data_IF_232152446784
#
_entry.id   IF_232152446784
#
_cell.length_a   1.000
_cell.length_b   1.000
_cell.length_c   1.000
_cell.angle_alpha   90.00
_cell.angle_beta   90.00
_cell.angle_gamma   90.00
#
_symmetry.space_group_name_H-M   'P 1'
#
loop_
_entity.id
_entity.type
_entity.pdbx_description
1 polymer ?
#
# COMPACT_ATOMS: atom_id res chain seq x y z
N UNK A 1 -39.01 63.65 8.75
CA UNK A 1 -37.61 63.41 8.95
C UNK A 1 -37.15 62.27 9.66
N UNK A 2 -36.43 61.22 8.14
CA UNK A 2 -35.49 60.95 8.56
C UNK A 2 -34.64 59.97 9.45
N UNK A 3 -34.63 59.07 8.95
CA UNK A 3 -33.21 58.31 8.34
C UNK A 3 -32.24 57.40 9.28
N UNK A 4 -31.32 56.39 9.63
CA UNK A 4 -31.03 55.88 8.16
C UNK A 4 -30.27 55.18 8.89
N UNK A 5 -30.02 53.37 8.49
CA UNK A 5 -28.70 52.60 8.37
C UNK A 5 -27.80 52.58 9.81
N UNK A 6 -26.82 51.88 9.90
CA UNK A 6 -26.39 50.01 9.33
C UNK A 6 -24.96 49.51 10.36
N UNK A 7 -25.42 48.34 9.82
CA UNK A 7 -23.86 47.38 9.49
C UNK A 7 -23.89 46.91 11.42
N UNK A 8 -23.10 46.11 11.54
CA UNK A 8 -21.69 45.32 11.54
C UNK A 8 -21.25 44.64 13.13
N UNK A 9 -21.51 43.89 13.27
CA UNK A 9 -20.39 42.31 13.22
C UNK A 9 -19.71 42.49 14.53
N UNK A 10 -19.29 40.53 15.14
CA UNK A 10 -18.10 40.45 15.67
C UNK A 10 -18.23 40.31 17.44
N UNK A 11 -18.35 38.88 17.97
CA UNK A 11 -17.11 37.69 18.60
C UNK A 11 -17.89 37.76 20.26
N UNK A 12 -18.00 36.56 20.31
CA UNK A 12 -18.02 36.28 21.92
C UNK A 12 -18.07 34.12 21.64
N UNK A 13 -17.49 33.68 22.47
CA UNK A 13 -17.33 31.96 21.54
C UNK A 13 -17.92 31.49 23.12
N UNK A 14 -18.41 30.43 22.70
CA UNK A 14 -18.62 29.23 23.54
C UNK A 14 -17.78 28.01 23.19
N UNK A 15 -16.62 28.19 24.38
CA UNK A 15 -16.97 27.17 25.52
C UNK A 15 -16.68 25.17 24.84
N UNK A 16 -15.37 24.98 25.43
CA UNK A 16 -15.15 23.55 25.17
C UNK A 16 -16.24 22.42 25.71
N UNK A 17 -16.39 22.02 24.30
CA UNK A 17 -17.67 20.45 24.86
C UNK A 17 -16.72 19.14 24.79
N UNK A 18 -16.61 18.51 25.31
CA UNK A 18 -16.03 17.08 25.63
C UNK A 18 -16.51 16.44 24.16
N UNK A 19 -15.91 15.91 23.68
CA UNK A 19 -15.87 14.98 22.31
C UNK A 19 -16.04 13.70 22.50
N UNK A 20 -17.31 13.87 23.48
CA UNK A 20 -18.33 12.19 23.75
C UNK A 20 -18.28 11.42 21.93
N UNK A 21 -18.19 10.48 21.62
CA UNK A 21 -18.56 10.17 20.71
C UNK A 21 -19.83 9.35 20.03
N UNK A 22 -20.42 11.08 19.50
CA UNK A 22 -21.49 10.14 18.40
C UNK A 22 -21.40 9.22 17.38
N UNK A 23 -21.56 8.30 17.66
CA UNK A 23 -21.41 7.57 16.48
C UNK A 23 -21.83 7.74 14.99
N UNK A 24 -21.34 8.29 13.85
CA UNK A 24 -21.20 9.03 12.96
C UNK A 24 -21.99 7.58 12.59
N UNK A 25 -23.60 7.73 12.17
CA UNK A 25 -23.66 6.20 11.60
C UNK A 25 -23.29 6.72 10.43
N UNK A 26 -22.99 4.82 9.71
CA UNK A 26 -21.98 4.65 8.41
C UNK A 26 -22.75 4.89 7.65
N UNK A 27 -22.48 5.35 6.58
CA UNK A 27 -22.93 6.36 5.19
C UNK A 27 -22.85 5.20 4.26
N UNK A 28 -22.59 3.78 4.44
CA UNK A 28 -22.28 2.84 3.36
C UNK A 28 -22.26 1.60 4.03
N UNK A 29 -23.75 1.56 5.07
CA UNK A 29 -23.73 -0.04 5.70
C UNK A 29 -23.32 -0.75 5.07
N UNK A 30 -24.35 -1.28 4.14
CA UNK A 30 -23.96 -2.45 3.15
C UNK A 30 -22.91 -2.20 1.90
N UNK A 31 -21.80 -1.38 2.08
CA UNK A 31 -20.57 -1.61 1.89
C UNK A 31 -20.63 -1.30 0.12
N UNK A 32 -21.50 -0.39 -0.89
CA UNK A 32 -21.97 -0.57 -2.09
C UNK A 32 -20.89 0.93 -2.72
N UNK A 33 -20.80 1.82 -1.70
CA UNK A 33 -19.32 2.77 -1.85
C UNK A 33 -18.14 1.77 -2.39
N UNK A 34 -17.72 0.95 -1.16
CA UNK A 34 -16.47 0.04 -1.39
C UNK A 34 -16.75 -1.01 -2.59
N UNK A 35 -17.84 -1.57 -3.41
CA UNK A 35 -17.56 -2.21 -3.64
C UNK A 35 -17.67 -1.70 -5.54
N UNK A 36 -18.18 -0.67 -5.18
CA UNK A 36 -17.96 0.23 -6.53
C UNK A 36 -16.29 1.48 -6.71
N UNK A 37 -15.62 0.97 -5.96
CA UNK A 37 -14.23 1.51 -6.31
C UNK A 37 -13.47 1.35 -7.71
N UNK A 38 -13.28 2.77 -7.89
CA UNK A 38 -12.54 2.98 -9.11
C UNK A 38 -11.34 2.75 -9.09
N UNK A 39 -10.21 2.65 -8.15
CA UNK A 39 -9.13 2.35 -7.69
C UNK A 39 -9.17 1.22 -7.00
N UNK A 40 -9.45 0.36 -6.87
CA UNK A 40 -9.52 -1.20 -5.99
C UNK A 40 -8.10 -1.47 -5.82
N UNK A 41 -7.30 -1.55 -6.21
CA UNK A 41 -5.76 -1.54 -6.07
C UNK A 41 -5.05 -0.94 -5.49
N UNK A 42 -5.59 1.08 -5.25
CA UNK A 42 -5.12 2.28 -4.73
C UNK A 42 -5.48 2.04 -3.43
N UNK A 43 -6.64 1.56 -3.02
CA UNK A 43 -7.42 1.47 -2.05
C UNK A 43 -6.94 0.37 -1.28
N UNK A 44 -6.66 -1.25 -1.66
CA UNK A 44 -5.61 -2.21 -1.29
C UNK A 44 -4.74 -1.57 -0.72
N UNK A 45 -3.74 -0.62 -1.66
CA UNK A 45 -2.46 -0.10 -0.84
C UNK A 45 -2.43 0.34 0.02
N UNK A 46 -3.12 0.92 0.70
CA UNK A 46 -3.63 1.78 1.85
C UNK A 46 -3.48 0.74 3.26
N UNK A 47 -4.37 -0.24 2.93
CA UNK A 47 -4.14 -1.35 4.13
C UNK A 47 -2.71 -2.04 3.79
N UNK A 48 -2.27 -2.56 2.43
CA UNK A 48 -1.01 -3.52 2.50
C UNK A 48 0.32 -2.03 3.31
N UNK A 49 0.22 -1.07 2.75
CA UNK A 49 1.34 -0.22 3.68
C UNK A 49 1.01 -0.03 5.40
N UNK A 50 -0.48 -0.23 6.02
CA UNK A 50 -0.90 -0.29 7.39
C UNK A 50 0.28 -1.58 8.09
N UNK A 51 -0.13 -2.64 6.83
CA UNK A 51 0.29 -3.87 7.45
C UNK A 51 1.80 -4.19 7.57
N UNK A 52 2.70 -3.48 6.36
CA UNK A 52 3.75 -3.32 6.35
C UNK A 52 4.36 -2.60 7.63
N UNK A 53 3.77 -1.32 7.57
CA UNK A 53 4.23 -0.39 9.10
C UNK A 53 3.99 -0.76 10.67
N UNK A 54 2.92 -1.97 10.37
CA UNK A 54 3.23 -2.93 11.85
C UNK A 54 4.17 -3.23 12.16
N UNK A 55 5.48 -2.18 12.74
CA UNK A 55 6.33 -2.85 13.80
C UNK A 55 5.80 -3.38 15.21
N UNK A 56 5.32 -4.49 15.46
CA UNK A 56 4.97 -4.76 16.74
C UNK A 56 6.02 -5.38 17.68
N UNK A 57 5.66 -3.98 19.10
CA UNK A 57 6.87 -4.13 20.03
C UNK A 57 7.17 -5.58 20.67
N UNK A 58 8.19 -5.51 21.47
CA UNK A 58 9.02 -6.65 21.71
C UNK A 58 9.46 -7.66 21.06
N UNK A 59 8.49 -7.88 19.76
CA UNK A 59 9.32 -8.57 18.62
C UNK A 59 9.76 -8.32 17.50
N UNK A 60 11.24 -7.39 17.49
CA UNK A 60 11.24 -6.54 16.25
C UNK A 60 11.45 -7.47 14.97
N UNK A 61 10.72 -7.64 14.56
CA UNK A 61 10.90 -8.96 13.50
C UNK A 61 10.31 -7.60 12.17
N UNK A 62 10.95 -8.17 11.11
CA UNK A 62 10.82 -7.72 9.64
C UNK A 62 8.89 -8.15 9.69
N UNK A 63 8.11 -7.57 8.88
CA UNK A 63 6.81 -7.66 8.05
C UNK A 63 6.44 -9.53 7.72
N UNK A 64 6.18 -10.37 8.07
CA UNK A 64 6.06 -11.50 7.95
C UNK A 64 5.52 -12.05 6.05
N UNK A 65 6.44 -13.09 5.98
CA UNK A 65 6.17 -13.58 4.63
C UNK A 65 5.27 -13.34 4.17
N UNK A 66 3.83 -13.44 4.83
CA UNK A 66 2.31 -13.27 4.11
C UNK A 66 2.16 -12.14 3.71
N UNK A 67 2.70 -10.87 4.15
CA UNK A 67 2.31 -9.94 4.21
C UNK A 67 2.76 -9.37 3.09
N UNK A 68 4.39 -9.50 3.19
CA UNK A 68 5.46 -9.39 1.92
C UNK A 68 4.79 -10.06 0.90
N UNK A 69 4.60 -11.02 0.98
CA UNK A 69 4.01 -11.63 -0.93
C UNK A 69 2.89 -11.06 -1.18
N UNK A 70 1.78 -11.16 -0.31
CA UNK A 70 0.79 -9.71 -0.30
C UNK A 70 1.28 -8.22 -1.18
N UNK A 71 1.94 -7.63 -0.45
CA UNK A 71 2.50 -6.27 -1.32
C UNK A 71 3.45 -7.05 -2.49
N UNK A 72 3.80 -7.84 -2.72
CA UNK A 72 4.62 -8.35 -4.15
C UNK A 72 3.20 -8.80 -5.17
N UNK A 73 1.74 -9.08 -4.98
CA UNK A 73 0.73 -9.71 -5.27
C UNK A 73 0.25 -7.99 -5.87
N UNK A 74 -0.16 -7.37 -4.73
CA UNK A 74 -0.72 -5.49 -5.38
C UNK A 74 0.82 -4.92 -6.39
N UNK A 75 1.51 -5.45 -5.96
CA UNK A 75 2.66 -3.93 -6.43
C UNK A 75 2.49 -4.71 -7.91
N UNK A 76 2.38 -5.80 -8.06
CA UNK A 76 2.75 -6.38 -9.59
C UNK A 76 1.42 -6.22 -10.32
N UNK A 77 0.41 -6.24 -9.73
CA UNK A 77 -1.26 -5.71 -10.11
C UNK A 77 -1.09 -4.06 -10.93
N UNK A 78 -0.43 -3.49 -9.93
CA UNK A 78 -0.27 -2.17 -10.36
C UNK A 78 0.85 -1.70 -10.88
N UNK A 79 1.67 -2.23 -11.34
CA UNK A 79 2.69 -2.20 -12.90
C UNK A 79 4.07 -1.55 -11.96
N UNK A 80 4.08 -2.07 -10.71
CA UNK A 80 5.27 -1.39 -9.59
C UNK A 80 5.94 -2.80 -9.52
N UNK A 81 6.76 -2.83 -10.74
CA UNK A 81 8.01 -4.11 -11.13
C UNK A 81 9.21 -3.81 -10.06
N UNK A 82 9.35 -2.39 -9.70
CA UNK A 82 10.90 -2.24 -8.50
C UNK A 82 10.24 -2.77 -7.03
N UNK A 83 8.81 -1.77 -7.09
CA UNK A 83 8.42 -1.90 -5.31
C UNK A 83 8.29 -3.38 -5.27
N UNK A 84 7.68 -4.16 -6.11
CA UNK A 84 7.38 -6.00 -6.24
C UNK A 84 9.13 -6.20 -5.63
N UNK A 85 9.75 -6.00 -6.68
CA UNK A 85 11.36 -6.54 -6.09
C UNK A 85 11.92 -6.38 -4.84
N UNK A 86 11.29 -5.41 -4.49
CA UNK A 86 11.89 -4.76 -2.99
C UNK A 86 11.08 -5.75 -2.05
N UNK A 87 9.67 -6.07 -2.41
CA UNK A 87 8.99 -6.79 -1.02
C UNK A 87 9.11 -8.11 -1.36
N UNK A 88 10.09 -8.83 -2.42
CA UNK A 88 10.21 -9.72 -2.70
C UNK A 88 11.36 -10.25 -2.18
N UNK A 89 12.83 -9.46 -1.86
CA UNK A 89 13.79 -9.65 -1.34
C UNK A 89 13.82 -9.60 0.13
N UNK A 90 12.83 -8.98 0.33
CA UNK A 90 12.26 -8.64 2.06
C UNK A 90 11.89 -10.04 2.61
N UNK A 91 10.80 -10.46 1.70
CA UNK A 91 10.29 -11.60 2.20
C UNK A 91 11.04 -12.53 2.23
N UNK A 92 12.36 -12.99 1.18
CA UNK A 92 13.01 -14.11 1.25
C UNK A 92 14.26 -13.98 2.22
N UNK A 93 14.52 -12.43 2.56
CA UNK A 93 14.91 -12.15 3.95
C UNK A 93 14.67 -12.84 5.12
N UNK A 94 13.18 -12.77 5.19
CA UNK A 94 12.05 -13.24 6.54
C UNK A 94 11.64 -14.92 6.45
N UNK A 95 11.96 -15.17 5.00
CA UNK A 95 11.40 -16.72 5.26
C UNK A 95 12.58 -17.75 4.74
N UNK A 96 13.46 -16.87 3.79
CA UNK A 96 14.29 -17.96 3.15
C UNK A 96 13.70 -18.25 1.45
N UNK A 97 14.08 -18.20 0.35
CA UNK A 97 14.00 -18.45 -1.03
C UNK A 97 13.31 -19.95 -0.97
N UNK A 98 13.28 -20.94 -0.23
CA UNK A 98 12.50 -21.89 -0.13
C UNK A 98 11.13 -22.47 0.28
N UNK A 99 10.68 -20.77 1.30
CA UNK A 99 9.55 -20.85 1.42
C UNK A 99 8.51 -20.63 -0.04
N UNK A 100 7.23 -21.79 0.14
CA UNK A 100 6.50 -21.44 -0.71
C UNK A 100 5.84 -20.23 -1.47
N UNK A 101 5.46 -19.81 -0.50
CA UNK A 101 5.23 -18.71 -0.79
C UNK A 101 5.75 -17.65 -1.41
N UNK A 102 6.99 -17.58 -1.06
CA UNK A 102 7.95 -16.59 -1.28
C UNK A 102 8.74 -17.09 -2.82
N UNK A 103 8.38 -18.69 -3.04
CA UNK A 103 8.80 -19.33 -4.44
C UNK A 103 7.61 -18.64 -5.48
N UNK A 104 6.35 -19.24 -4.90
CA UNK A 104 5.07 -18.64 -5.79
C UNK A 104 5.16 -17.07 -6.52
N UNK A 105 5.62 -16.16 -5.17
CA UNK A 105 5.45 -15.11 -5.53
C UNK A 105 6.35 -14.80 -6.49
N UNK A 106 7.96 -15.31 -6.64
CA UNK A 106 8.49 -15.11 -7.33
C UNK A 106 8.91 -15.65 -8.88
N UNK A 107 7.90 -16.72 -8.68
CA UNK A 107 7.63 -16.83 -10.65
C UNK A 107 6.41 -16.14 -10.89
N UNK A 108 5.48 -15.63 -10.10
CA UNK A 108 4.24 -14.73 -10.82
C UNK A 108 4.93 -13.43 -10.63
N UNK A 109 5.93 -12.45 -10.42
CA UNK A 109 6.97 -11.70 -10.24
C UNK A 109 7.57 -11.65 -11.67
N UNK A 110 8.17 -12.86 -11.98
CA UNK A 110 9.43 -13.38 -13.34
C UNK A 110 8.16 -12.99 -14.75
N UNK A 111 6.50 -13.90 -14.20
CA UNK A 111 6.27 -13.95 -15.44
C UNK A 111 5.40 -12.99 -15.87
N UNK A 112 5.06 -11.83 -14.93
CA UNK A 112 4.57 -10.58 -15.21
C UNK A 112 5.50 -9.74 -15.87
N UNK A 113 6.35 -9.75 -15.39
CA UNK A 113 7.83 -8.96 -15.68
C UNK A 113 8.24 -8.80 -17.29
N UNK A 114 8.02 -10.19 -17.18
CA UNK A 114 8.46 -11.05 -18.79
C UNK A 114 7.67 -10.12 -20.01
N UNK A 115 5.94 -9.97 -19.05
CA UNK A 115 5.11 -9.93 -20.29
C UNK A 115 4.77 -8.53 -20.07
N UNK A 116 5.05 -7.48 -19.48
CA UNK A 116 5.36 -6.37 -19.29
C UNK A 116 6.11 -5.28 -20.12
N UNK A 117 5.08 -4.29 -20.82
CA UNK A 117 5.96 -3.15 -21.11
C UNK A 117 6.73 -1.93 -20.36
N UNK A 118 7.63 -2.37 -20.30
CA UNK A 118 8.26 -1.38 -19.13
C UNK A 118 8.97 -0.63 -19.67
N UNK A 119 9.41 0.93 -18.93
CA UNK A 119 10.44 1.58 -19.67
C UNK A 119 11.85 0.65 -19.79
N UNK A 120 12.64 1.92 -20.50
CA UNK A 120 13.70 0.50 -20.38
C UNK A 120 14.97 0.64 -19.40
N UNK A 121 15.01 1.83 -18.92
CA UNK A 121 15.62 1.85 -17.82
C UNK A 121 14.60 0.90 -16.59
N UNK A 122 13.80 0.86 -16.43
CA UNK A 122 13.14 -0.46 -15.44
C UNK A 122 12.94 -1.37 -15.66
N UNK A 123 13.36 -1.88 -16.99
CA UNK A 123 13.34 -3.32 -17.58
C UNK A 123 15.07 -3.63 -17.07
N UNK A 124 15.86 -2.77 -17.10
CA UNK A 124 17.83 -2.85 -17.20
C UNK A 124 17.19 -3.83 -15.78
N UNK A 125 16.76 -2.46 -14.77
CA UNK A 125 16.71 -2.81 -13.07
C UNK A 125 16.12 -4.00 -12.89
N UNK A 126 15.00 -4.40 -13.22
CA UNK A 126 14.29 -6.02 -13.60
C UNK A 126 15.04 -6.65 -13.59
N UNK A 127 15.66 -6.63 -14.87
CA UNK A 127 16.30 -8.13 -15.56
C UNK A 127 17.88 -8.40 -14.43
N UNK A 128 18.24 -7.02 -14.01
CA UNK A 128 19.53 -7.10 -13.06
C UNK A 128 18.91 -7.45 -12.27
N UNK A 129 18.20 -7.69 -11.38
CA UNK A 129 17.58 -7.86 -9.89
C UNK A 129 16.98 -9.42 -10.45
N UNK A 130 16.33 -10.20 -11.36
CA UNK A 130 16.14 -11.50 -11.50
C UNK A 130 16.90 -12.71 -11.90
N UNK A 131 17.94 -11.97 -12.48
CA UNK A 131 19.30 -12.60 -12.56
C UNK A 131 19.96 -12.89 -11.74
N UNK A 132 19.82 -11.93 -10.42
CA UNK A 132 20.34 -12.21 -8.59
C UNK A 132 19.79 -12.95 -8.26
N UNK A 133 18.73 -12.85 -8.32
CA UNK A 133 17.38 -13.98 -7.58
C UNK A 133 17.87 -15.37 -8.23
N UNK A 134 18.16 -15.72 -9.26
CA UNK A 134 18.61 -16.86 -9.88
C UNK A 134 19.88 -17.62 -9.58
N UNK A 135 20.68 -16.76 -9.04
CA UNK A 135 22.12 -17.09 -9.12
C UNK A 135 22.68 -16.53 -10.00
N UNK A 136 22.41 -15.97 -10.84
CA UNK A 136 22.95 -15.80 -11.75
C UNK A 136 23.80 -14.78 -11.81
N UNK A 137 25.72 -14.95 -11.86
CA UNK A 137 26.58 -14.21 -11.76
C UNK A 137 26.55 -12.94 -12.67
N UNK A 138 26.29 -11.59 -12.47
CA UNK A 138 26.61 -10.83 -13.65
C UNK A 138 27.93 -11.16 -13.76
N UNK A 139 28.10 -10.69 -15.27
CA UNK A 139 29.65 -11.47 -16.05
C UNK A 139 30.73 -10.12 -15.63
#
# INVERSE_FOLDING_TARGET
>A
ADGGDAAGGAGGPPSGEAAGSQSKEDADPNGEKLAAAEDPLGEAQKFVNKLLSVRKGALAGPASVPTRVLAVDVAVRRGKFVQALRQLRAAIEAGGAADARVFCATVKLLLAAASAELAPETREVVNGEVAALLGGAGD
#
